data_IF_899448509300
#
_entry.id   IF_899448509300
#
_cell.length_a   1.000
_cell.length_b   1.000
_cell.length_c   1.000
_cell.angle_alpha   90.00
_cell.angle_beta   90.00
_cell.angle_gamma   90.00
#
_symmetry.space_group_name_H-M   'P 1'
#
loop_
_entity.id
_entity.type
_entity.pdbx_description
1 polymer ?
#
# COMPACT_ATOMS: atom_id res chain seq x y z
N UNK A 1 2.66 -9.64 3.90
CA UNK A 1 3.11 -8.32 3.90
C UNK A 1 3.42 -8.19 2.78
N UNK A 2 3.54 -7.09 2.14
CA UNK A 2 3.80 -6.75 0.75
C UNK A 2 4.56 -5.41 0.77
N UNK A 3 5.68 -5.33 0.13
CA UNK A 3 6.79 -4.53 0.19
C UNK A 3 7.55 -4.30 1.83
N UNK A 4 7.82 -5.65 2.03
CA UNK A 4 8.11 -5.71 3.59
C UNK A 4 9.47 -5.67 3.82
N UNK A 5 10.48 -5.30 2.56
CA UNK A 5 11.58 -5.28 2.63
C UNK A 5 12.03 -3.41 3.14
N UNK A 6 10.92 -2.60 2.41
CA UNK A 6 10.61 -1.06 2.58
C UNK A 6 11.10 -0.47 4.28
N UNK A 7 10.81 0.88 4.13
CA UNK A 7 11.39 1.28 5.39
C UNK A 7 10.30 1.17 6.39
N UNK A 8 8.91 1.08 6.05
CA UNK A 8 7.37 1.38 6.93
C UNK A 8 7.60 -0.12 6.55
N UNK A 9 7.06 -1.26 5.83
CA UNK A 9 6.88 -3.12 5.61
C UNK A 9 7.85 -3.50 6.38
N UNK A 10 9.21 -3.48 6.63
CA UNK A 10 9.98 -4.17 8.03
C UNK A 10 9.98 -4.44 8.63
N UNK A 11 9.97 -3.09 9.59
CA UNK A 11 9.84 -3.09 10.84
C UNK A 11 8.04 -3.33 11.33
N UNK A 12 7.52 -3.43 10.48
CA UNK A 12 5.74 -3.81 10.65
C UNK A 12 5.98 -5.41 10.62
N UNK A 13 6.64 -6.21 9.43
CA UNK A 13 6.47 -7.49 9.76
C UNK A 13 7.52 -7.99 11.05
N UNK A 14 8.16 -7.32 11.41
CA UNK A 14 9.21 -7.52 12.80
C UNK A 14 8.27 -7.65 14.00
N UNK A 15 7.26 -6.68 13.87
CA UNK A 15 6.56 -5.98 15.17
C UNK A 15 5.35 -6.91 14.94
N UNK A 16 4.67 -7.76 13.93
CA UNK A 16 3.98 -8.55 13.74
C UNK A 16 4.63 -9.87 14.13
N UNK A 17 5.43 -10.17 13.46
CA UNK A 17 5.85 -11.41 14.11
C UNK A 17 6.64 -11.35 15.49
N UNK A 18 7.02 -10.71 15.81
CA UNK A 18 6.83 -10.87 17.67
C UNK A 18 5.90 -10.38 18.49
N UNK A 19 4.32 -10.37 17.66
CA UNK A 19 3.50 -10.48 18.58
C UNK A 19 2.89 -11.91 18.36
N UNK A 20 3.24 -12.66 17.43
CA UNK A 20 3.21 -14.05 17.09
C UNK A 20 2.19 -14.62 15.97
N UNK A 21 2.06 -13.14 15.28
CA UNK A 21 1.59 -13.87 14.00
C UNK A 21 2.57 -14.39 12.77
N UNK A 22 2.11 -15.49 12.12
CA UNK A 22 3.19 -16.05 11.16
C UNK A 22 3.15 -15.15 9.69
N UNK A 23 4.21 -14.78 8.85
CA UNK A 23 4.90 -13.92 7.87
C UNK A 23 5.34 -13.96 7.45
N UNK A 24 4.18 -13.80 5.89
CA UNK A 24 5.32 -13.72 4.74
C UNK A 24 5.32 -12.63 4.17
N UNK A 25 6.63 -12.16 3.70
CA UNK A 25 7.46 -11.07 3.23
C UNK A 25 7.35 -11.15 1.89
N UNK A 26 6.64 -9.93 1.27
CA UNK A 26 6.54 -10.38 -0.22
C UNK A 26 7.00 -9.28 -0.80
N UNK A 27 8.45 -9.22 -1.60
CA UNK A 27 8.80 -7.50 -2.55
C UNK A 27 9.73 -7.81 -3.79
N UNK A 28 9.88 -7.47 -4.54
CA UNK A 28 10.59 -7.55 -5.63
C UNK A 28 12.00 -6.56 -5.67
N UNK A 29 11.97 -6.19 -4.40
CA UNK A 29 13.11 -4.99 -4.26
C UNK A 29 13.60 -3.73 -4.83
N UNK A 30 12.67 -4.00 -5.42
CA UNK A 30 12.72 -2.35 -6.96
C UNK A 30 13.55 -1.32 -6.24
N UNK A 31 12.94 -0.81 -4.48
CA UNK A 31 13.26 -0.08 -3.92
C UNK A 31 14.54 0.15 -3.69
N UNK A 32 15.58 -1.15 -3.99
CA UNK A 32 16.99 -0.86 -3.76
C UNK A 32 17.54 -0.76 -5.05
N UNK A 33 16.67 -1.47 -6.35
CA UNK A 33 17.00 -0.67 -7.66
C UNK A 33 16.76 0.51 -7.66
N UNK A 34 16.08 1.36 -7.66
CA UNK A 34 15.64 2.86 -7.40
C UNK A 34 16.95 3.42 -6.93
N UNK A 35 17.65 2.71 -5.39
CA UNK A 35 18.75 3.52 -4.93
C UNK A 35 20.25 3.22 -5.99
N UNK A 36 20.35 2.41 -6.59
CA UNK A 36 21.64 1.94 -7.59
C UNK A 36 21.03 2.85 -8.63
N UNK A 37 19.65 3.32 -9.40
CA UNK A 37 19.65 4.09 -10.24
C UNK A 37 19.71 5.87 -10.03
N UNK A 38 19.33 5.83 -8.86
CA UNK A 38 19.66 7.52 -8.27
C UNK A 38 21.44 7.86 -8.09
N UNK A 39 22.02 6.46 -7.50
CA UNK A 39 23.54 6.97 -7.02
C UNK A 39 23.28 6.97 -5.89
N UNK A 40 21.97 6.85 -4.62
CA UNK A 40 22.12 7.29 -3.21
C UNK A 40 21.86 6.20 -2.52
N UNK A 41 22.30 6.64 -0.87
CA UNK A 41 22.38 4.81 -0.15
C UNK A 41 21.41 5.34 0.86
N UNK A 42 21.09 4.23 1.74
CA UNK A 42 21.10 4.50 3.12
C UNK A 42 21.58 5.40 3.74
N UNK A 43 21.21 6.05 4.75
CA UNK A 43 22.41 6.70 6.02
C UNK A 43 23.05 5.45 6.88
N UNK A 44 21.89 4.70 7.47
CA UNK A 44 22.22 3.28 8.26
C UNK A 44 22.72 1.85 6.85
N UNK A 45 23.35 1.61 7.42
CA UNK A 45 23.49 0.21 5.93
C UNK A 45 22.67 -0.90 5.90
N UNK A 46 22.30 -1.31 5.16
CA UNK A 46 20.84 -2.39 4.70
C UNK A 46 21.21 -3.28 4.39
N UNK A 47 21.45 -4.47 5.56
CA UNK A 47 21.67 -5.30 5.17
C UNK A 47 20.76 -6.79 4.07
N UNK A 48 21.10 -7.80 3.13
CA UNK A 48 20.16 -8.50 1.89
C UNK A 48 19.13 -8.91 2.93
N UNK A 49 18.16 -9.40 2.47
CA UNK A 49 17.02 -9.92 2.52
C UNK A 49 17.16 -11.40 3.69
N UNK A 50 18.16 -12.15 2.76
CA UNK A 50 18.36 -13.14 4.12
C UNK A 50 19.12 -13.14 5.41
N UNK A 51 20.14 -11.99 4.96
CA UNK A 51 20.39 -11.59 6.17
C UNK A 51 19.78 -11.36 7.49
N UNK A 52 19.02 -10.55 6.67
CA UNK A 52 18.07 -9.53 7.69
C UNK A 52 16.75 -10.37 8.25
N UNK A 53 16.42 -11.87 7.66
CA UNK A 53 15.77 -13.00 8.07
C UNK A 53 16.21 -13.73 8.80
N UNK A 54 17.62 -13.99 8.81
CA UNK A 54 18.55 -14.73 9.74
C UNK A 54 18.89 -14.45 10.87
N UNK A 55 18.90 -12.95 10.99
CA UNK A 55 19.27 -11.86 11.83
C UNK A 55 18.14 -11.93 13.06
N UNK A 56 16.55 -12.04 12.64
CA UNK A 56 15.77 -12.49 12.87
C UNK A 56 15.06 -13.62 13.84
N UNK A 57 15.65 -14.52 13.27
CA UNK A 57 15.29 -15.94 13.43
C UNK A 57 16.19 -15.81 14.69
N UNK A 58 17.60 -15.73 14.97
CA UNK A 58 18.91 -15.80 16.04
C UNK A 58 18.26 -14.70 16.89
N UNK A 59 17.95 -13.98 16.84
CA UNK A 59 17.35 -12.87 18.31
C UNK A 59 15.98 -13.13 19.16
N UNK A 60 15.01 -13.57 17.62
CA UNK A 60 13.75 -13.91 17.89
C UNK A 60 13.31 -15.53 17.95
N UNK A 61 14.10 -16.36 17.70
CA UNK A 61 13.62 -17.96 17.45
C UNK A 61 12.52 -18.15 16.63
N UNK A 62 12.00 -16.98 15.75
CA UNK A 62 10.72 -16.89 14.92
C UNK A 62 11.49 -16.90 13.43
N UNK A 63 10.68 -17.43 12.92
CA UNK A 63 11.02 -17.64 11.17
C UNK A 63 10.08 -16.49 10.66
N UNK A 64 10.64 -16.36 9.74
CA UNK A 64 9.85 -15.15 8.42
C UNK A 64 10.32 -15.89 7.12
N UNK A 65 9.37 -15.62 6.16
CA UNK A 65 9.21 -15.92 4.73
C UNK A 65 9.32 -14.99 3.84
N UNK A 66 10.23 -15.33 3.16
CA UNK A 66 10.41 -14.33 2.18
C UNK A 66 9.88 -14.64 0.52
N UNK A 67 8.96 -13.97 -0.07
CA UNK A 67 8.66 -14.12 -1.42
C UNK A 67 9.37 -13.25 -2.28
N UNK A 68 10.18 -13.33 -3.50
CA UNK A 68 10.47 -12.66 -4.31
C UNK A 68 8.90 -12.46 -5.54
N UNK A 69 8.27 -11.48 -5.54
CA UNK A 69 7.13 -11.26 -6.53
C UNK A 69 6.78 -10.06 -6.63
N UNK A 70 6.73 -10.02 -8.05
CA UNK A 70 6.29 -8.17 -8.61
C UNK A 70 4.81 -8.33 -8.70
N UNK A 71 4.19 -7.65 -7.66
CA UNK A 71 2.73 -7.13 -7.47
C UNK A 71 3.03 -6.69 -8.65
N UNK A 72 1.60 -6.67 -9.63
CA UNK A 72 1.29 -5.53 -10.44
C UNK A 72 1.31 -6.49 -12.00
N UNK A 73 2.36 -7.51 -11.75
CA UNK A 73 2.92 -7.91 -13.36
C UNK A 73 2.79 -9.52 -12.71
N UNK A 74 2.97 -9.87 -11.66
CA UNK A 74 2.78 -11.42 -11.47
C UNK A 74 1.83 -12.39 -11.14
N UNK A 75 0.73 -11.61 -11.44
CA UNK A 75 -0.69 -11.69 -10.91
C UNK A 75 -1.09 -13.15 -10.72
N UNK A 76 -0.83 -14.32 -11.48
CA UNK A 76 -1.05 -15.49 -11.08
C UNK A 76 -0.01 -16.14 -10.30
N UNK A 77 1.23 -15.95 -9.81
CA UNK A 77 2.06 -16.23 -8.49
C UNK A 77 1.26 -15.74 -7.37
N UNK A 78 0.78 -14.14 -7.46
CA UNK A 78 0.39 -13.65 -5.98
C UNK A 78 -1.32 -14.56 -5.69
N UNK A 79 -2.29 -14.99 -6.80
CA UNK A 79 -3.31 -15.68 -6.46
C UNK A 79 -2.87 -17.16 -6.12
N UNK A 80 -1.78 -17.87 -6.77
CA UNK A 80 -0.92 -19.37 -5.51
C UNK A 80 -0.89 -19.34 -4.57
N UNK A 81 -0.18 -17.66 -4.13
CA UNK A 81 0.57 -17.51 -2.89
C UNK A 81 -0.37 -17.55 -1.85
N UNK A 82 -1.86 -16.53 -2.28
CA UNK A 82 -2.94 -16.21 -1.60
C UNK A 82 -3.74 -17.68 -0.86
N UNK A 83 -3.75 -18.22 -1.82
CA UNK A 83 -4.47 -19.73 -1.97
C UNK A 83 -3.76 -20.61 -1.14
N UNK A 84 -1.99 -20.92 -1.21
CA UNK A 84 -1.25 -21.53 -0.46
C UNK A 84 -1.51 -21.14 0.75
N UNK A 85 -1.16 -19.73 1.24
CA UNK A 85 -0.78 -19.14 2.84
C UNK A 85 -2.51 -18.95 3.14
N UNK A 86 -3.39 -18.61 2.96
CA UNK A 86 -4.72 -18.40 2.98
C UNK A 86 -4.49 -17.40 4.18
N UNK A 87 -4.04 -16.24 3.84
CA UNK A 87 -3.81 -14.91 5.17
C UNK A 87 -4.79 -14.76 5.53
N UNK A 88 -5.18 -13.94 7.04
CA UNK A 88 -6.30 -13.61 7.87
C UNK A 88 -5.90 -12.15 7.18
N UNK A 89 -5.17 -11.29 6.95
CA UNK A 89 -4.79 -10.26 7.07
C UNK A 89 -3.53 -9.58 5.60
N UNK A 90 -3.74 -9.08 4.66
CA UNK A 90 -2.91 -8.34 3.78
C UNK A 90 -2.26 -6.68 3.97
N UNK A 91 -1.13 -6.82 4.81
CA UNK A 91 -0.85 -5.42 4.66
C UNK A 91 -0.17 -4.65 3.53
N UNK A 92 -0.45 -4.06 2.51
CA UNK A 92 0.26 -3.69 1.32
C UNK A 92 0.81 -2.29 1.45
N UNK A 93 2.32 -2.04 1.42
CA UNK A 93 3.14 -1.21 0.89
C UNK A 93 3.89 -1.19 -0.03
N UNK A 94 3.47 -2.47 -1.27
CA UNK A 94 4.00 -2.33 -2.47
C UNK A 94 4.38 -1.20 -3.68
N UNK A 95 4.33 -0.14 -3.26
CA UNK A 95 4.05 0.75 -4.23
C UNK A 95 5.62 1.85 -4.33
N UNK A 96 5.82 2.88 -5.58
CA UNK A 96 6.28 3.50 -5.30
C UNK A 96 5.94 5.07 -4.45
N UNK A 97 6.49 5.15 -3.90
CA UNK A 97 5.96 6.08 -2.54
C UNK A 97 6.36 7.46 -2.42
N UNK A 98 7.16 7.72 -3.47
CA UNK A 98 8.34 9.02 -3.68
C UNK A 98 7.57 10.32 -4.46
N UNK A 99 7.38 11.10 -3.97
CA UNK A 99 6.82 12.03 -4.44
C UNK A 99 7.98 12.88 -5.47
N UNK A 100 9.27 13.36 -5.55
CA UNK A 100 9.91 13.69 -5.96
C UNK A 100 9.98 12.66 -7.37
N UNK A 101 10.57 11.54 -6.81
CA UNK A 101 10.62 10.37 -7.63
C UNK A 101 9.87 10.72 -9.21
N UNK A 102 8.06 10.10 -8.55
CA UNK A 102 7.24 10.25 -9.13
C UNK A 102 6.85 11.63 -10.50
N UNK A 103 7.83 12.76 -9.81
CA UNK A 103 8.25 13.68 -10.65
C UNK A 103 9.28 13.99 -11.57
N UNK A 104 9.69 13.27 -11.44
CA UNK A 104 11.14 13.89 -12.19
C UNK A 104 11.67 13.17 -13.81
N UNK A 105 10.92 12.29 -14.16
CA UNK A 105 10.74 12.67 -15.84
C UNK A 105 9.36 11.47 -16.28
N UNK A 106 9.75 11.86 -17.39
CA UNK A 106 8.20 10.92 -18.41
C UNK A 106 8.01 9.62 -17.41
N UNK A 107 9.44 8.93 -17.72
CA UNK A 107 9.63 7.59 -17.42
C UNK A 107 9.12 7.62 -15.82
N UNK A 108 9.42 8.21 -15.15
CA UNK A 108 9.12 7.82 -13.79
C UNK A 108 7.76 8.30 -13.48
N UNK A 109 6.77 8.87 -13.82
CA UNK A 109 5.15 9.59 -13.77
C UNK A 109 5.09 8.07 -14.23
N UNK A 110 5.60 7.83 -15.38
CA UNK A 110 4.45 6.44 -15.93
C UNK A 110 4.76 5.24 -15.01
N UNK A 111 6.19 4.76 -14.55
CA UNK A 111 6.07 3.67 -13.91
C UNK A 111 5.46 3.73 -12.90
N UNK A 112 5.17 5.29 -11.92
CA UNK A 112 5.00 5.61 -10.79
C UNK A 112 2.98 4.88 -10.74
N UNK A 113 2.39 5.27 -11.83
CA UNK A 113 1.17 5.09 -12.18
C UNK A 113 0.94 3.57 -12.62
N UNK A 114 1.93 2.90 -13.36
CA UNK A 114 1.87 1.91 -14.16
C UNK A 114 2.15 0.40 -12.40
N UNK A 115 2.74 1.19 -11.93
CA UNK A 115 3.33 0.24 -10.69
C UNK A 115 2.42 0.48 -9.67
N UNK A 116 1.80 1.42 -9.07
CA UNK A 116 0.94 1.63 -7.87
C UNK A 116 -0.44 0.66 -8.50
N UNK A 117 -1.00 1.17 -9.21
CA UNK A 117 -2.75 1.15 -9.67
C UNK A 117 -2.49 -0.22 -10.33
N UNK A 118 -1.61 -1.06 -10.76
CA UNK A 118 -1.82 -2.34 -10.96
C UNK A 118 -1.59 -3.51 -9.50
N UNK A 119 -0.69 -2.54 -8.83
CA UNK A 119 -0.48 -3.71 -7.81
C UNK A 119 -1.61 -3.29 -6.85
N UNK A 120 -2.22 -2.43 -6.31
CA UNK A 120 -3.38 -2.13 -5.71
C UNK A 120 -4.39 -3.35 -6.57
N UNK A 121 -4.62 -2.82 -7.53
CA UNK A 121 -5.75 -3.76 -8.06
C UNK A 121 -5.64 -4.66 -8.15
N UNK A 122 -4.41 -5.72 -8.19
CA UNK A 122 -3.97 -7.07 -8.73
C UNK A 122 -4.44 -7.50 -7.15
N UNK A 123 -3.78 -7.05 -6.02
CA UNK A 123 -3.94 -7.54 -4.92
C UNK A 123 -5.62 -7.89 -4.18
N UNK A 124 -6.08 -6.54 -5.06
CA UNK A 124 -7.93 -6.54 -4.67
C UNK A 124 -8.54 -7.37 -5.65
N UNK A 125 -8.46 -7.84 -6.69
CA UNK A 125 -8.54 -8.75 -8.31
C UNK A 125 -8.23 -10.23 -6.83
N UNK A 126 -7.29 -10.08 -6.91
CA UNK A 126 -6.47 -11.77 -6.10
C UNK A 126 -7.51 -12.45 -5.04
N UNK A 127 -7.62 -10.94 -3.91
CA UNK A 127 -8.06 -11.37 -2.91
C UNK A 127 -9.86 -12.00 -3.00
N UNK A 128 -10.79 -11.30 -4.06
CA UNK A 128 -11.94 -11.65 -4.84
C UNK A 128 -11.88 -13.40 -5.14
N UNK A 129 -10.45 -12.93 -6.18
CA UNK A 129 -10.49 -14.69 -6.69
C UNK A 129 -10.06 -15.62 -5.89
N UNK A 130 -9.57 -15.42 -5.28
CA UNK A 130 -8.66 -16.29 -4.30
C UNK A 130 -10.33 -17.33 -3.30
N UNK A 131 -11.32 -16.22 -3.59
CA UNK A 131 -12.63 -16.65 -2.14
C UNK A 131 -12.01 -16.50 -0.60
N UNK A 132 -11.16 -16.07 -0.48
CA UNK A 132 -10.82 -16.06 1.01
C UNK A 132 -11.60 -14.83 1.87
N UNK A 133 -11.74 -14.83 2.40
CA UNK A 133 -12.23 -13.47 3.79
C UNK A 133 -10.92 -12.88 4.41
N UNK A 134 -10.33 -12.10 3.51
CA UNK A 134 -8.98 -11.60 3.70
C UNK A 134 -9.22 -9.75 3.92
N UNK A 135 -8.56 -9.73 5.03
CA UNK A 135 -8.85 -8.09 5.56
C UNK A 135 -7.45 -7.24 4.78
N UNK A 136 -7.61 -6.29 3.81
CA UNK A 136 -6.82 -5.08 3.61
C UNK A 136 -6.15 -4.16 4.52
N UNK A 137 -5.17 -4.40 4.76
CA UNK A 137 -4.63 -2.84 5.36
C UNK A 137 -3.72 -2.29 4.57
N UNK A 138 -4.27 -1.25 3.83
CA UNK A 138 -3.64 -0.45 2.75
C UNK A 138 -3.02 1.11 3.10
N UNK A 139 -1.59 1.13 2.65
CA UNK A 139 -1.18 2.93 3.58
C UNK A 139 -1.56 3.69 2.27
N UNK A 140 -2.44 4.45 2.69
CA UNK A 140 -2.48 5.77 2.05
C UNK A 140 -1.73 6.84 2.23
N UNK A 141 -2.30 8.13 2.48
CA UNK A 141 -1.26 9.12 2.72
C UNK A 141 -2.14 10.56 2.61
N UNK A 142 -1.87 11.38 3.85
CA UNK A 142 -2.63 12.60 4.08
C UNK A 142 -2.52 13.45 2.94
N UNK A 143 -1.27 13.11 1.91
CA UNK A 143 -1.69 14.13 0.55
C UNK A 143 -2.48 13.74 -0.61
N UNK A 144 -3.27 12.93 0.21
CA UNK A 144 -4.56 13.05 -0.83
C UNK A 144 -5.53 13.89 -0.95
N UNK A 145 -5.58 14.82 0.49
CA UNK A 145 -6.47 16.05 0.63
C UNK A 145 -5.90 17.02 0.19
N UNK A 146 -4.69 17.14 -0.23
CA UNK A 146 -4.20 18.45 -0.48
C UNK A 146 -3.52 19.21 0.62
N UNK A 147 -3.08 20.37 0.19
CA UNK A 147 -2.07 21.43 1.27
C UNK A 147 -3.37 22.52 1.63
N UNK A 148 -4.07 23.02 0.48
CA UNK A 148 -5.03 23.51 0.59
C UNK A 148 -6.62 23.31 1.52
N UNK A 149 -6.52 23.41 2.98
CA UNK A 149 -7.81 23.28 3.43
C UNK A 149 -8.87 24.26 3.05
N UNK A 150 -9.95 24.36 3.00
CA UNK A 150 -10.50 25.38 2.38
C UNK A 150 -11.22 26.37 3.85
N UNK A 151 -10.28 26.22 5.37
CA UNK A 151 -10.80 26.19 6.68
C UNK A 151 -11.37 24.87 7.19
N UNK A 152 -11.88 23.87 6.34
CA UNK A 152 -12.57 22.70 6.93
C UNK A 152 -11.52 21.70 7.74
N UNK A 153 -11.99 21.40 8.47
CA UNK A 153 -11.09 19.88 9.06
C UNK A 153 -11.37 19.07 8.46
N UNK A 154 -10.33 18.41 7.93
CA UNK A 154 -10.36 17.05 7.16
C UNK A 154 -10.84 16.01 7.86
N UNK A 155 -11.75 15.17 6.94
CA UNK A 155 -12.22 14.51 7.54
C UNK A 155 -11.36 12.98 7.42
N UNK A 156 -11.74 11.69 7.81
CA UNK A 156 -11.70 10.48 7.53
C UNK A 156 -11.77 9.73 6.23
N UNK A 157 -11.69 10.09 5.45
CA UNK A 157 -11.94 9.65 3.91
C UNK A 157 -13.25 10.22 3.01
N UNK A 158 -14.25 10.51 4.09
CA UNK A 158 -15.67 10.31 3.34
C UNK A 158 -16.22 11.66 4.15
N UNK A 159 -16.99 12.49 3.24
CA UNK A 159 -17.91 13.78 3.44
C UNK A 159 -19.30 13.52 2.95
N UNK A 160 -20.00 13.93 4.17
CA UNK A 160 -21.58 13.95 4.18
C UNK A 160 -22.32 15.62 3.54
N UNK A 161 -22.31 14.77 2.05
CA UNK A 161 -23.12 15.98 1.66
C UNK A 161 -24.01 15.82 1.27
N UNK A 162 -25.17 16.85 1.12
CA UNK A 162 -26.57 17.17 0.88
C UNK A 162 -26.53 17.44 -0.65
N UNK A 163 -27.16 16.67 -1.31
CA UNK A 163 -27.36 17.04 -3.23
C UNK A 163 -28.71 17.10 -3.11
N UNK A 164 -28.93 17.86 -4.12
CA UNK A 164 -30.59 18.38 -4.43
C UNK A 164 -31.23 17.30 -6.07
N UNK A 165 -31.84 16.57 -5.33
CA UNK A 165 -32.49 16.04 -6.79
C UNK A 165 -33.92 15.88 -6.71
N UNK A 166 -34.70 15.79 -7.72
CA UNK A 166 -36.07 15.87 -8.23
C UNK A 166 -37.24 15.61 -7.32
N UNK A 167 -36.52 14.68 -6.02
CA UNK A 167 -37.23 14.34 -5.26
C UNK A 167 -37.37 15.44 -3.44
N UNK A 168 -36.02 16.25 -4.02
CA UNK A 168 -36.06 16.63 -2.57
C UNK A 168 -34.42 16.52 -2.59
N UNK A 169 -34.00 17.68 -1.11
CA UNK A 169 -32.50 17.33 -1.04
C UNK A 169 -31.82 15.87 0.01
N UNK A 170 -31.61 15.48 -0.81
CA UNK A 170 -30.68 13.81 -0.22
C UNK A 170 -29.57 13.85 0.57
N UNK A 171 -29.05 13.50 1.54
CA UNK A 171 -27.75 13.24 1.85
C UNK A 171 -27.30 12.02 1.77
N UNK A 172 -26.18 11.79 1.61
CA UNK A 172 -25.34 10.71 0.88
C UNK A 172 -23.80 11.23 1.48
N UNK A 173 -23.04 10.24 1.60
CA UNK A 173 -21.55 10.26 1.50
C UNK A 173 -20.89 9.35 0.40
N UNK A 174 -19.68 11.37 0.16
CA UNK A 174 -19.30 11.05 -0.92
C UNK A 174 -17.94 10.80 -0.37
N UNK A 175 -16.59 10.04 -0.79
CA UNK A 175 -15.27 10.54 -0.93
C UNK A 175 -14.75 11.86 -1.01
N UNK A 176 -14.08 12.32 0.14
CA UNK A 176 -13.43 13.75 -0.10
C UNK A 176 -12.78 14.06 -0.62
N UNK A 177 -13.21 15.21 -1.48
CA UNK A 177 -12.36 15.52 -2.77
C UNK A 177 -11.19 15.60 -3.01
N UNK A 178 -10.59 14.61 -3.84
CA UNK A 178 -8.67 14.61 -3.84
C UNK A 178 -8.53 16.02 -4.46
N UNK A 179 -7.44 16.46 -3.79
CA UNK A 179 -6.64 17.42 -4.41
C UNK A 179 -4.95 17.20 -4.29
N UNK A 180 -4.34 16.34 -4.82
CA UNK A 180 -3.25 15.25 -4.95
C UNK A 180 -1.99 16.69 -5.32
N UNK A 181 -1.18 16.93 -4.71
CA UNK A 181 0.25 17.42 -5.33
C UNK A 181 1.64 16.89 -6.23
N UNK A 182 1.10 15.64 -6.48
CA UNK A 182 2.03 14.63 -7.36
C UNK A 182 1.50 13.82 -7.80
N UNK A 183 2.34 13.20 -8.94
CA UNK A 183 2.12 11.58 -9.33
C UNK A 183 2.21 10.70 -8.66
N UNK A 184 2.61 10.51 -7.26
CA UNK A 184 2.57 9.19 -6.06
C UNK A 184 1.36 9.65 -5.03
N UNK A 185 0.79 10.99 -5.13
CA UNK A 185 -0.62 11.64 -4.05
C UNK A 185 -1.97 11.30 -4.95
N UNK A 186 -1.34 11.17 -6.45
CA UNK A 186 -2.63 11.37 -7.22
C UNK A 186 -3.07 9.64 -7.39
N UNK A 187 -1.89 8.65 -7.45
CA UNK A 187 -2.05 7.57 -7.49
C UNK A 187 -2.91 6.53 -6.24
N UNK A 188 -2.51 7.38 -5.07
CA UNK A 188 -3.30 6.77 -3.71
C UNK A 188 -4.50 7.29 -3.79
N UNK A 189 -5.06 8.84 -4.03
CA UNK A 189 -6.53 9.06 -4.42
C UNK A 189 -7.02 8.04 -5.64
N UNK A 190 -6.39 7.66 -6.25
CA UNK A 190 -6.74 6.09 -7.12
C UNK A 190 -7.29 5.15 -6.59
N UNK A 191 -6.25 4.98 -5.63
CA UNK A 191 -6.73 3.35 -4.38
C UNK A 191 -7.86 3.60 -4.13
N UNK A 192 -8.10 4.75 -3.41
CA UNK A 192 -9.18 5.11 -2.98
C UNK A 192 -10.91 4.58 -3.85
N UNK A 193 -10.91 5.09 -5.19
CA UNK A 193 -11.98 4.81 -5.95
C UNK A 193 -11.81 3.11 -6.17
N UNK A 194 -10.98 2.24 -6.26
CA UNK A 194 -10.58 0.98 -6.37
C UNK A 194 -11.05 0.33 -4.79
N UNK A 195 -10.94 0.87 -3.83
CA UNK A 195 -11.21 0.59 -2.22
C UNK A 195 -12.68 0.74 -2.02
N UNK A 196 -13.62 1.66 -2.77
CA UNK A 196 -14.62 2.03 -2.64
C UNK A 196 -15.24 1.03 -3.89
N UNK A 197 -14.78 0.51 -4.84
CA UNK A 197 -15.82 -0.28 -5.69
C UNK A 197 -15.53 -1.55 -5.10
N UNK A 198 -14.24 -1.94 -4.27
CA UNK A 198 -14.08 -3.58 -4.38
C UNK A 198 -14.89 -3.64 -2.94
N UNK A 199 -15.01 -3.35 -2.21
CA UNK A 199 -15.76 -3.24 -0.86
C UNK A 199 -17.13 -3.15 -1.49
N UNK A 200 -18.08 -2.40 -2.00
CA UNK A 200 -19.26 -2.17 -1.97
C UNK A 200 -19.64 -3.12 -3.03
N UNK A 201 -18.65 -3.75 -4.05
CA UNK A 201 -19.23 -4.32 -5.06
C UNK A 201 -19.35 -5.94 -4.52
N UNK A 202 -18.02 -6.27 -4.09
CA UNK A 202 -16.92 -7.47 -4.08
C UNK A 202 -17.22 -7.83 -2.28
N UNK A 203 -17.27 -7.12 -1.77
CA UNK A 203 -17.68 -7.25 -0.22
C UNK A 203 -15.95 -7.03 0.42
N UNK A 204 -15.01 -6.57 -0.42
CA UNK A 204 -13.93 -6.67 0.14
C UNK A 204 -13.33 -5.85 1.77
N UNK A 205 -12.82 -6.52 2.71
CA UNK A 205 -12.75 -5.82 3.82
C UNK A 205 -11.72 -4.95 3.76
N UNK A 206 -11.68 -3.54 3.94
CA UNK A 206 -10.54 -2.67 3.64
C UNK A 206 -10.40 -1.71 4.83
N UNK A 207 -8.84 -1.51 4.85
CA UNK A 207 -8.85 -0.25 5.75
C UNK A 207 -7.69 0.76 5.54
N UNK A 208 -7.73 1.51 4.73
CA UNK A 208 -7.06 2.62 4.33
C UNK A 208 -6.45 3.51 5.07
N UNK A 209 -4.68 3.37 5.40
CA UNK A 209 -4.38 4.20 6.56
C UNK A 209 -3.59 5.36 5.69
N UNK A 210 -4.43 6.82 6.08
CA UNK A 210 -4.06 8.10 5.62
C UNK A 210 -2.70 8.60 6.63
N UNK A 211 -1.31 7.66 5.95
CA UNK A 211 -0.32 8.32 7.00
C UNK A 211 0.33 9.22 6.74
N UNK A 212 0.61 10.04 8.00
CA UNK A 212 1.40 11.18 8.36
C UNK A 212 2.89 10.77 7.43
N UNK A 213 3.72 12.30 7.80
CA UNK A 213 5.28 12.05 7.49
C UNK A 213 5.36 10.85 8.90
N UNK A 214 6.70 9.69 8.15
CA UNK A 214 7.15 8.78 9.16
C UNK A 214 8.34 9.44 9.37
N UNK A 215 9.10 9.02 11.01
CA UNK A 215 10.31 9.64 10.90
C UNK A 215 10.85 8.66 11.99
N UNK A 216 12.49 8.57 12.25
CA UNK A 216 12.58 7.75 12.99
C UNK A 216 13.90 6.77 12.27
N UNK A 217 14.85 5.57 13.05
CA UNK A 217 15.71 4.70 12.13
C UNK A 217 15.53 3.15 13.19
#
# INVERSE_FOLDING_TARGET
>A
VLGGDGFCGWPTALHLSNLGHEIVVVDNLSRRKIDIELEVESLTPIEPMSKRLAAWKEVSGRDMRFVDLNIGKDYQELVELIAAESPDAIVHFAEQRAAPYSMKSARHKRYTVDNNLNATNDVLAAIVESGKDIHLVHLGTMGVYGYGTAGMKIPEGYLTVKVDTSEGPKEQQILYPANPGSIYHMTKTQDQLFFHFYNKNDGVKITDLHQGIVWGT
#
